data_IF_207318019986
#
_entry.id   IF_207318019986
#
_cell.length_a   1.000
_cell.length_b   1.000
_cell.length_c   1.000
_cell.angle_alpha   90.00
_cell.angle_beta   90.00
_cell.angle_gamma   90.00
#
_symmetry.space_group_name_H-M   'P 1'
#
loop_
_entity.id
_entity.type
_entity.pdbx_description
1 polymer ?
#
# COMPACT_ATOMS: atom_id res chain seq x y z
N UNK A 1 -17.07 -6.68 -13.63
CA UNK A 1 -16.46 -8.20 -12.69
C UNK A 1 -17.67 -8.78 -12.06
N UNK A 2 -17.14 -10.00 -11.85
CA UNK A 2 -17.62 -11.12 -11.15
C UNK A 2 -17.58 -10.72 -9.74
N UNK A 3 -18.89 -11.10 -8.99
CA UNK A 3 -18.85 -10.87 -7.16
C UNK A 3 -17.87 -11.45 -6.32
N UNK A 4 -16.82 -13.05 -7.36
CA UNK A 4 -16.13 -13.53 -6.74
C UNK A 4 -14.44 -12.85 -7.04
N UNK A 5 -14.74 -11.57 -8.32
CA UNK A 5 -13.41 -11.30 -8.54
C UNK A 5 -13.03 -10.00 -7.50
N UNK A 6 -14.79 -9.32 -7.67
CA UNK A 6 -14.90 -7.97 -6.21
C UNK A 6 -14.28 -8.28 -4.89
N UNK A 7 -14.50 -10.08 -4.79
CA UNK A 7 -13.99 -10.45 -3.27
C UNK A 7 -12.96 -10.71 -3.02
N UNK A 8 -12.30 -11.39 -4.48
CA UNK A 8 -10.91 -12.18 -4.65
C UNK A 8 -10.11 -10.43 -4.09
N UNK A 9 -10.10 -9.48 -4.97
CA UNK A 9 -9.76 -8.12 -5.16
C UNK A 9 -9.54 -7.89 -3.75
N UNK A 10 -10.59 -7.54 -3.30
CA UNK A 10 -11.06 -7.03 -1.95
C UNK A 10 -10.18 -8.00 -0.58
N UNK A 11 -10.07 -8.76 -0.77
CA UNK A 11 -9.40 -9.97 0.42
C UNK A 11 -7.74 -9.24 0.59
N UNK A 12 -7.67 -9.74 -0.93
CA UNK A 12 -6.15 -9.25 -1.43
C UNK A 12 -5.22 -7.79 -0.95
N UNK A 13 -6.06 -6.77 -1.24
CA UNK A 13 -5.93 -5.67 -0.84
C UNK A 13 -6.09 -5.25 1.30
N UNK A 14 -6.93 -6.47 1.73
CA UNK A 14 -6.61 -5.98 2.87
C UNK A 14 -5.24 -6.94 3.41
N UNK A 15 -5.08 -8.16 3.00
CA UNK A 15 -4.09 -8.58 3.27
C UNK A 15 -2.87 -7.87 2.82
N UNK A 16 -2.70 -6.92 1.73
CA UNK A 16 -1.37 -6.47 1.22
C UNK A 16 -0.82 -4.90 1.58
N UNK A 17 -2.15 -4.53 1.44
CA UNK A 17 -1.60 -2.51 1.90
C UNK A 17 -2.06 -2.46 3.66
N UNK A 18 -0.90 -2.32 4.40
CA UNK A 18 -0.52 -2.07 5.63
C UNK A 18 -1.50 -1.03 6.34
N UNK A 19 -1.85 -0.21 5.65
CA UNK A 19 -2.61 0.46 5.62
C UNK A 19 -4.41 1.01 5.29
N UNK A 20 -4.60 -0.72 5.18
CA UNK A 20 -5.87 -0.72 4.37
C UNK A 20 -7.43 -0.54 5.70
N UNK A 21 -8.10 0.79 5.12
CA UNK A 21 -9.29 1.53 6.02
C UNK A 21 -10.46 1.38 6.04
N UNK A 22 -11.48 1.09 6.03
CA UNK A 22 -12.52 1.44 5.61
C UNK A 22 -13.09 2.80 5.85
N UNK A 23 -13.23 3.55 4.90
CA UNK A 23 -13.61 4.99 4.42
C UNK A 23 -14.92 5.69 5.44
N UNK A 24 -14.67 6.88 5.66
CA UNK A 24 -15.96 7.03 6.71
C UNK A 24 -16.83 7.73 5.28
N UNK A 25 -15.94 8.45 4.36
CA UNK A 25 -17.01 9.59 3.03
C UNK A 25 -17.38 8.06 2.47
N UNK A 26 -18.90 8.34 1.72
CA UNK A 26 -19.43 7.83 1.22
C UNK A 26 -18.70 7.77 -0.48
N UNK A 27 -18.38 6.20 -1.19
CA UNK A 27 -17.58 6.26 -2.67
C UNK A 27 -18.17 7.12 -3.31
N UNK A 28 -19.63 7.43 -3.45
CA UNK A 28 -20.36 8.33 -4.59
C UNK A 28 -20.84 9.73 -3.73
N UNK A 29 -20.47 10.91 -4.09
CA UNK A 29 -21.03 12.09 -4.47
C UNK A 29 -22.74 12.58 -4.28
N UNK A 30 -23.14 11.12 -5.49
CA UNK A 30 -25.10 11.15 -5.76
C UNK A 30 -25.40 10.53 -4.51
N UNK A 31 -24.87 9.64 -4.28
CA UNK A 31 -25.09 8.65 -2.52
C UNK A 31 -25.28 9.40 -1.14
N UNK A 32 -24.45 10.04 -1.70
CA UNK A 32 -24.13 11.24 -0.33
C UNK A 32 -25.05 12.09 -0.17
N UNK A 33 -25.35 12.85 -1.44
CA UNK A 33 -26.58 13.99 -1.36
C UNK A 33 -28.22 13.15 -1.61
N UNK A 34 -28.16 12.03 -1.79
CA UNK A 34 -29.70 11.15 -1.69
C UNK A 34 -29.83 10.67 -0.26
N UNK A 35 -28.50 10.40 0.24
CA UNK A 35 -29.00 10.11 1.93
C UNK A 35 -29.20 11.86 2.64
N UNK A 36 -28.54 12.95 2.01
CA UNK A 36 -28.70 14.07 2.71
C UNK A 36 -30.10 14.42 2.83
N UNK A 37 -30.80 14.59 1.42
CA UNK A 37 -32.10 15.24 1.83
C UNK A 37 -33.01 13.96 2.03
N UNK A 38 -33.14 12.70 1.97
CA UNK A 38 -33.92 11.89 3.00
C UNK A 38 -34.42 12.45 3.61
N UNK A 39 -32.80 12.20 4.31
CA UNK A 39 -32.60 12.44 6.14
C UNK A 39 -33.08 13.71 6.22
N UNK A 40 -33.26 14.53 5.65
CA UNK A 40 -33.30 16.12 5.88
C UNK A 40 -34.61 16.18 6.15
N UNK A 41 -35.87 15.82 5.09
CA UNK A 41 -37.38 15.90 5.21
C UNK A 41 -37.40 15.08 6.45
N UNK A 42 -37.05 13.73 7.11
CA UNK A 42 -36.90 13.35 8.44
C UNK A 42 -37.13 14.06 9.45
N UNK A 43 -35.46 14.67 9.70
CA UNK A 43 -35.26 15.96 10.69
C UNK A 43 -36.39 16.89 10.48
N UNK A 44 -36.87 17.24 9.85
CA UNK A 44 -37.67 18.32 9.39
C UNK A 44 -39.26 17.82 10.31
N UNK A 45 -40.03 17.05 9.82
CA UNK A 45 -40.90 15.93 10.26
C UNK A 45 -40.75 16.28 12.02
N UNK A 46 -39.31 15.38 12.47
CA UNK A 46 -39.30 15.30 13.67
C UNK A 46 -39.31 16.54 14.71
N UNK A 47 -39.31 17.31 14.15
CA UNK A 47 -39.14 19.25 14.72
C UNK A 47 -40.24 19.95 14.30
N UNK A 48 -40.85 19.89 13.66
CA UNK A 48 -42.36 19.99 13.66
C UNK A 48 -43.46 19.06 14.62
N UNK A 49 -42.89 17.96 15.23
CA UNK A 49 -43.31 16.70 16.10
C UNK A 49 -43.14 17.16 17.19
N UNK A 50 -42.01 17.44 17.73
CA UNK A 50 -41.82 18.13 18.98
C UNK A 50 -42.18 19.43 19.24
N UNK A 51 -42.61 20.47 18.25
CA UNK A 51 -43.33 21.70 18.24
C UNK A 51 -44.24 21.79 18.47
N UNK A 52 -45.18 20.67 18.43
CA UNK A 52 -46.68 20.88 19.14
C UNK A 52 -46.98 21.21 20.03
N UNK A 53 -48.45 21.02 20.29
CA UNK A 53 -48.40 21.17 22.10
C UNK A 53 -50.04 20.58 22.30
N UNK A 54 -49.67 19.27 22.62
CA UNK A 54 -48.48 18.64 23.95
C UNK A 54 -47.65 18.08 22.59
N UNK A 55 -46.05 18.33 22.72
CA UNK A 55 -45.40 17.46 21.26
C UNK A 55 -45.60 16.25 21.18
N UNK A 56 -45.56 15.45 20.12
CA UNK A 56 -45.40 14.46 19.53
C UNK A 56 -44.20 13.99 19.64
N UNK A 57 -44.25 12.41 20.54
CA UNK A 57 -43.00 11.74 20.49
C UNK A 57 -42.69 10.51 19.90
N UNK A 58 -44.07 10.25 19.04
CA UNK A 58 -43.65 9.20 18.49
C UNK A 58 -42.78 9.12 17.24
N UNK A 59 -42.00 9.91 16.48
CA UNK A 59 -41.02 9.98 15.90
C UNK A 59 -39.72 9.58 16.55
N UNK A 60 -39.44 10.47 17.48
CA UNK A 60 -38.01 10.50 18.44
C UNK A 60 -37.89 9.03 19.31
N UNK A 61 -39.05 8.22 19.69
CA UNK A 61 -39.34 6.81 20.37
C UNK A 61 -38.75 6.05 19.16
N UNK A 62 -39.42 5.71 17.90
CA UNK A 62 -38.87 4.97 16.59
C UNK A 62 -37.38 5.34 16.57
N UNK A 63 -36.85 6.19 16.59
CA UNK A 63 -35.49 6.51 16.44
C UNK A 63 -34.82 6.18 17.54
N UNK A 64 -34.93 6.29 19.24
CA UNK A 64 -34.63 5.93 20.16
C UNK A 64 -34.46 4.11 20.12
N UNK A 65 -35.43 3.34 19.58
CA UNK A 65 -35.64 2.12 19.08
C UNK A 65 -34.49 1.56 18.35
N UNK A 66 -34.25 2.35 17.21
CA UNK A 66 -33.18 2.07 16.41
C UNK A 66 -31.90 2.37 16.98
N UNK A 67 -31.72 3.09 17.55
CA UNK A 67 -30.68 3.69 18.49
C UNK A 67 -30.20 2.23 19.04
N UNK A 68 -30.68 2.04 20.44
CA UNK A 68 -31.23 0.58 20.95
C UNK A 68 -30.67 -0.40 19.70
N UNK A 69 -31.43 -0.54 19.03
CA UNK A 69 -30.63 -1.90 17.90
C UNK A 69 -29.48 -1.15 17.41
N UNK A 70 -29.65 -0.49 17.25
CA UNK A 70 -27.77 -0.28 16.44
C UNK A 70 -26.85 -0.82 17.42
N UNK A 71 -27.09 0.28 18.70
CA UNK A 71 -26.10 -0.19 19.82
C UNK A 71 -25.84 -2.04 19.96
N UNK A 72 -27.30 -2.81 20.47
CA UNK A 72 -27.11 -4.16 21.00
C UNK A 72 -26.22 -4.95 19.33
N UNK A 73 -26.62 -4.68 18.60
CA UNK A 73 -26.37 -5.34 16.85
C UNK A 73 -24.90 -4.94 16.45
N UNK A 74 -24.84 -3.63 16.45
CA UNK A 74 -23.44 -3.18 15.60
C UNK A 74 -22.28 -2.73 16.40
N UNK A 75 -22.62 -2.48 17.62
CA UNK A 75 -21.87 -1.76 18.23
C UNK A 75 -21.12 -2.50 19.49
N UNK A 76 -22.12 -3.50 20.36
CA UNK A 76 -21.84 -4.39 21.44
C UNK A 76 -21.80 -5.80 21.15
N UNK A 77 -20.86 -6.39 20.67
CA UNK A 77 -20.43 -7.63 20.77
C UNK A 77 -21.55 -8.62 21.91
N UNK A 78 -21.75 -10.05 21.22
CA UNK A 78 -21.95 -10.92 22.21
C UNK A 78 -21.89 -10.91 24.18
N UNK A 79 -20.13 -10.61 23.87
CA UNK A 79 -19.44 -11.19 24.84
C UNK A 79 -19.88 -9.85 26.46
N UNK A 80 -20.28 -8.13 25.65
CA UNK A 80 -20.65 -7.49 26.38
C UNK A 80 -22.20 -7.46 27.34
N UNK A 81 -22.61 -8.57 28.21
CA UNK A 81 -23.69 -8.61 28.70
C UNK A 81 -23.79 -7.87 30.03
N UNK A 82 -23.09 -7.44 30.27
CA UNK A 82 -23.52 -5.86 31.63
C UNK A 82 -24.51 -4.90 30.61
N UNK A 83 -23.64 -4.29 30.04
CA UNK A 83 -23.66 -3.38 28.57
C UNK A 83 -24.84 -3.43 28.02
N UNK A 84 -25.03 -5.30 27.42
CA UNK A 84 -26.40 -4.93 27.18
C UNK A 84 -28.10 -5.29 27.75
N UNK A 85 -27.68 -5.71 29.27
CA UNK A 85 -28.61 -5.69 30.06
C UNK A 85 -29.17 -4.17 30.31
N UNK A 86 -28.00 -3.34 30.56
CA UNK A 86 -27.97 -2.32 30.64
C UNK A 86 -28.46 -1.20 29.87
N UNK A 87 -28.49 -1.63 28.58
CA UNK A 87 -28.98 -0.43 27.31
C UNK A 87 -30.60 -1.39 27.21
N UNK A 88 -31.13 -2.63 27.57
CA UNK A 88 -32.16 -2.69 27.51
C UNK A 88 -33.24 -2.58 28.26
N UNK A 89 -31.78 -2.07 29.46
CA UNK A 89 -33.59 -1.35 30.52
C UNK A 89 -33.78 0.11 30.80
N UNK A 90 -32.54 0.75 29.54
CA UNK A 90 -32.81 2.22 29.93
C UNK A 90 -33.73 2.27 28.84
N UNK A 91 -33.76 1.87 27.86
CA UNK A 91 -34.07 1.71 26.50
C UNK A 91 -35.11 0.38 25.97
N UNK A 92 -36.13 0.30 27.39
CA UNK A 92 -37.30 -0.54 27.19
C UNK A 92 -37.68 -0.36 26.54
N UNK A 93 -38.77 -0.96 25.48
CA UNK A 93 -39.76 -0.51 24.23
C UNK A 93 -41.03 -0.76 25.34
N UNK A 94 -41.45 -1.27 26.41
CA UNK A 94 -42.62 -1.17 26.77
C UNK A 94 -43.02 -0.35 27.59
N UNK A 95 -41.93 0.13 28.77
CA UNK A 95 -41.85 1.29 29.38
C UNK A 95 -41.74 2.77 28.93
N UNK A 96 -41.22 2.60 27.66
CA UNK A 96 -40.73 4.04 26.61
C UNK A 96 -42.12 4.24 25.80
N UNK A 97 -43.16 2.97 25.65
CA UNK A 97 -44.04 3.50 24.66
C UNK A 97 -45.06 4.00 25.71
N UNK A 98 -45.33 3.59 26.83
CA UNK A 98 -46.24 3.81 28.50
C UNK A 98 -46.18 5.64 28.39
N UNK A 99 -44.33 5.87 28.45
CA UNK A 99 -44.27 7.11 28.78
C UNK A 99 -44.43 7.94 27.80
N UNK A 100 -44.64 7.47 26.49
CA UNK A 100 -44.92 8.64 25.52
C UNK A 100 -46.41 8.64 25.39
N UNK A 101 -47.15 7.69 25.71
CA UNK A 101 -48.40 7.64 25.62
C UNK A 101 -49.33 9.20 26.80
N UNK A 102 -48.12 9.33 27.64
CA UNK A 102 -48.76 9.81 28.95
C UNK A 102 -48.04 11.28 28.61
N UNK A 103 -47.16 11.62 27.38
CA UNK A 103 -46.74 12.51 27.39
C UNK A 103 -45.79 12.94 28.29
N UNK A 104 -44.97 12.16 28.71
CA UNK A 104 -44.11 12.72 29.68
C UNK A 104 -42.68 12.01 30.00
N UNK A 105 -42.46 11.43 27.99
CA UNK A 105 -40.74 10.94 27.84
C UNK A 105 -39.90 11.97 28.30
N UNK A 106 -38.75 11.49 28.82
CA UNK A 106 -37.66 12.66 29.12
C UNK A 106 -36.66 11.97 27.95
N UNK A 107 -36.72 12.82 26.69
CA UNK A 107 -35.85 12.39 25.19
C UNK A 107 -34.52 12.51 26.01
N UNK A 108 -33.92 13.72 26.26
CA UNK A 108 -33.21 14.50 26.78
C UNK A 108 -32.22 13.19 27.82
N UNK A 109 -32.30 12.71 28.50
CA UNK A 109 -32.25 12.26 29.55
C UNK A 109 -31.47 10.64 29.18
N UNK A 110 -32.67 9.71 28.23
CA UNK A 110 -32.65 9.17 27.52
C UNK A 110 -31.40 9.33 26.49
N UNK A 111 -31.01 10.42 25.86
CA UNK A 111 -29.82 11.25 24.67
C UNK A 111 -28.88 10.98 25.67
N UNK A 112 -28.76 11.38 26.69
CA UNK A 112 -27.64 11.83 27.43
C UNK A 112 -26.94 10.49 27.95
N UNK A 113 -27.73 9.57 28.58
CA UNK A 113 -27.39 8.41 28.58
C UNK A 113 -26.70 7.26 27.35
N UNK A 114 -27.61 7.57 26.33
CA UNK A 114 -26.55 6.74 25.51
C UNK A 114 -25.19 7.81 24.87
N UNK A 115 -25.30 8.86 24.95
CA UNK A 115 -23.67 9.51 24.64
C UNK A 115 -22.89 8.97 25.61
N UNK A 116 -23.15 9.09 26.69
CA UNK A 116 -22.28 8.59 28.02
C UNK A 116 -22.03 7.13 27.84
N UNK A 117 -22.78 6.17 27.22
CA UNK A 117 -22.53 5.15 27.21
C UNK A 117 -22.15 4.91 25.97
N UNK A 118 -21.86 5.42 24.49
CA UNK A 118 -21.25 5.37 23.61
C UNK A 118 -19.46 6.10 23.95
N UNK A 119 -19.24 6.90 24.69
CA UNK A 119 -18.34 7.75 25.43
C UNK A 119 -17.00 6.63 26.11
N UNK A 120 -18.04 5.77 26.52
CA UNK A 120 -17.30 4.82 27.19
C UNK A 120 -16.59 3.15 26.48
N UNK A 121 -16.71 3.54 25.15
CA UNK A 121 -17.24 2.85 24.04
C UNK A 121 -15.91 2.97 22.57
N UNK A 122 -16.39 4.44 22.71
CA UNK A 122 -15.61 5.19 21.39
C UNK A 122 -13.94 4.89 21.29
N UNK A 123 -13.43 5.33 20.16
CA UNK A 123 -12.20 5.90 20.26
C UNK A 123 -11.53 7.08 21.26
N UNK A 124 -10.51 7.15 21.88
CA UNK A 124 -10.18 8.47 22.09
C UNK A 124 -10.12 9.57 21.04
N UNK A 125 -10.02 9.44 20.38
CA UNK A 125 -9.64 10.50 18.71
C UNK A 125 -11.47 11.08 18.95
N UNK A 126 -12.37 10.21 19.17
CA UNK A 126 -13.87 10.88 19.23
C UNK A 126 -14.18 11.73 20.71
N UNK A 127 -13.52 11.52 21.49
CA UNK A 127 -13.74 12.76 23.12
C UNK A 127 -14.49 14.07 22.54
N UNK A 128 -13.44 14.62 21.43
CA UNK A 128 -13.81 15.81 20.95
C UNK A 128 -15.83 16.48 20.64
N UNK A 129 -15.64 15.07 19.96
CA UNK A 129 -17.08 14.90 19.18
C UNK A 129 -18.13 14.79 20.25
N UNK A 130 -18.41 13.81 21.30
CA UNK A 130 -18.52 13.28 22.32
C UNK A 130 -19.18 14.88 23.32
N UNK A 131 -17.45 15.43 23.44
CA UNK A 131 -17.98 16.69 24.57
C UNK A 131 -19.12 17.36 23.79
N UNK A 132 -18.88 17.42 22.56
CA UNK A 132 -19.83 18.55 21.53
C UNK A 132 -21.40 17.99 22.19
N UNK A 133 -21.83 16.78 21.76
CA UNK A 133 -22.67 15.99 22.01
C UNK A 133 -23.52 15.97 23.19
N UNK A 134 -22.68 16.22 24.62
CA UNK A 134 -22.98 16.15 25.96
C UNK A 134 -23.42 17.52 26.02
N UNK A 135 -23.14 18.59 25.57
CA UNK A 135 -23.51 20.17 25.80
C UNK A 135 -24.68 20.43 24.59
N UNK A 136 -25.17 19.55 23.88
CA UNK A 136 -26.66 19.93 22.85
C UNK A 136 -27.49 19.65 23.30
N UNK A 137 -28.24 21.15 23.09
CA UNK A 137 -29.58 21.33 23.83
C UNK A 137 -31.05 21.05 22.77
N UNK A 138 -30.50 20.96 21.46
CA UNK A 138 -31.74 20.60 20.82
C UNK A 138 -31.77 19.07 20.46
N UNK A 139 -33.22 18.38 20.63
CA UNK A 139 -33.56 17.06 20.80
C UNK A 139 -32.83 16.44 19.56
N UNK A 140 -33.45 17.11 18.25
CA UNK A 140 -33.16 17.00 17.18
C UNK A 140 -31.79 16.63 16.72
N UNK A 141 -30.60 17.75 17.17
CA UNK A 141 -29.41 17.50 16.90
C UNK A 141 -29.06 16.85 17.94
N UNK A 142 -29.33 16.13 18.87
CA UNK A 142 -28.63 15.58 19.61
C UNK A 142 -28.52 14.10 19.37
N UNK A 143 -30.05 13.77 18.71
CA UNK A 143 -30.59 12.57 17.97
C UNK A 143 -29.30 12.35 17.04
N UNK A 144 -29.56 13.50 15.77
CA UNK A 144 -28.94 13.55 14.37
C UNK A 144 -27.38 13.07 15.02
N UNK A 145 -26.84 13.83 16.13
CA UNK A 145 -25.26 13.81 16.62
C UNK A 145 -24.94 12.37 17.09
N UNK A 146 -26.12 11.51 17.31
CA UNK A 146 -25.83 10.18 18.57
C UNK A 146 -25.47 9.02 17.10
N UNK A 147 -26.40 8.89 16.21
CA UNK A 147 -26.55 8.33 14.81
C UNK A 147 -25.35 8.49 14.42
N UNK A 148 -24.71 9.83 13.82
CA UNK A 148 -23.30 10.47 13.45
C UNK A 148 -22.31 9.92 14.15
N UNK A 149 -22.37 9.97 15.73
CA UNK A 149 -20.99 9.01 16.60
C UNK A 149 -20.97 7.94 16.26
N UNK A 150 -22.41 6.86 16.21
CA UNK A 150 -22.37 5.64 15.55
C UNK A 150 -22.19 5.03 14.76
N UNK A 151 -22.13 5.99 13.36
CA UNK A 151 -21.76 5.71 11.95
C UNK A 151 -20.21 5.63 11.95
N UNK A 152 -19.69 6.50 12.58
CA UNK A 152 -17.74 6.58 12.74
C UNK A 152 -18.02 5.38 13.50
N UNK A 153 -18.22 5.05 14.85
CA UNK A 153 -18.00 3.77 15.74
C UNK A 153 -18.28 2.58 14.93
N UNK A 154 -18.86 2.51 13.87
CA UNK A 154 -19.04 1.09 13.10
C UNK A 154 -17.91 1.45 12.57
N UNK A 155 -17.27 1.93 11.60
CA UNK A 155 -15.83 2.00 10.89
C UNK A 155 -14.91 1.71 11.82
N UNK A 156 -15.18 2.45 13.15
CA UNK A 156 -13.71 2.25 13.81
C UNK A 156 -13.56 0.99 14.19
N UNK A 157 -14.92 0.52 14.87
CA UNK A 157 -14.51 -1.30 15.08
C UNK A 157 -14.46 -2.13 14.39
N UNK A 158 -15.12 -1.76 12.78
CA UNK A 158 -14.21 -2.56 11.64
C UNK A 158 -12.96 -2.32 11.31
N UNK A 159 -12.14 -1.09 11.49
CA UNK A 159 -11.38 -0.82 11.36
C UNK A 159 -10.40 -1.72 12.52
N UNK A 160 -10.53 -1.82 13.51
CA UNK A 160 -10.36 -2.40 14.75
C UNK A 160 -9.96 -4.16 14.94
N UNK A 161 -11.01 -4.41 14.20
CA UNK A 161 -11.46 -6.11 14.06
C UNK A 161 -10.77 -6.34 12.82
N UNK A 162 -10.42 -5.50 11.54
CA UNK A 162 -9.68 -5.99 10.66
C UNK A 162 -7.78 -6.00 11.26
N UNK A 163 -7.81 -4.89 11.99
CA UNK A 163 -6.19 -4.97 12.36
C UNK A 163 -6.03 -5.99 13.28
N UNK A 164 -6.55 -6.37 14.38
CA UNK A 164 -6.59 -7.63 15.21
C UNK A 164 -6.55 -8.45 14.43
N UNK A 165 -7.17 -9.08 13.57
CA UNK A 165 -7.34 -10.17 12.91
C UNK A 165 -6.59 -10.14 11.38
N UNK A 166 -5.56 -9.26 11.29
CA UNK A 166 -4.63 -9.01 10.15
C UNK A 166 -4.43 -10.40 9.58
N UNK A 167 -3.49 -11.00 10.80
CA UNK A 167 -2.90 -12.26 10.42
C UNK A 167 -3.36 -13.24 9.69
N UNK A 168 -4.64 -13.74 10.35
CA UNK A 168 -5.25 -14.98 9.74
C UNK A 168 -6.57 -14.02 8.39
N UNK A 169 -6.67 -12.77 8.42
CA UNK A 169 -7.02 -12.17 6.92
C UNK A 169 -5.71 -12.55 5.56
N UNK A 170 -4.62 -12.64 6.36
CA UNK A 170 -3.20 -12.89 5.13
C UNK A 170 -3.10 -14.46 4.77
N UNK A 171 -3.31 -15.33 5.91
CA UNK A 171 -3.41 -16.43 5.47
C UNK A 171 -4.51 -16.69 4.52
N UNK A 172 -5.91 -16.48 4.99
CA UNK A 172 -7.31 -16.91 4.12
C UNK A 172 -7.01 -16.17 2.83
N UNK A 173 -6.04 -15.24 2.79
CA UNK A 173 -6.47 -14.72 1.69
C UNK A 173 -5.51 -15.44 0.67
N UNK A 174 -4.59 -15.68 1.13
CA UNK A 174 -3.54 -16.94 -0.20
C UNK A 174 -3.82 -18.19 -0.50
N UNK A 175 -4.80 -18.77 0.61
CA UNK A 175 -5.33 -19.46 0.83
C UNK A 175 -6.50 -19.67 -0.37
N UNK A 176 -7.42 -18.61 -0.36
CA UNK A 176 -8.57 -18.27 -1.40
C UNK A 176 -8.31 -18.48 -2.73
N UNK A 177 -7.05 -17.19 -2.86
CA UNK A 177 -6.38 -16.48 -4.18
C UNK A 177 -5.52 -17.77 -4.58
N UNK A 178 -5.17 -19.01 -4.17
CA UNK A 178 -4.88 -19.86 -4.63
C UNK A 178 -5.59 -21.38 -5.46
N UNK A 179 -6.72 -21.36 -4.58
CA UNK A 179 -8.19 -22.16 -4.54
C UNK A 179 -8.74 -21.13 -6.22
N UNK A 180 -9.04 -19.99 -6.02
CA UNK A 180 -9.49 -19.24 -7.16
C UNK A 180 -8.52 -19.28 -8.49
N UNK A 181 -7.55 -19.29 -8.35
CA UNK A 181 -6.51 -19.52 -9.56
C UNK A 181 -6.48 -21.11 -9.90
N UNK A 182 -6.85 -22.49 -9.72
CA UNK A 182 -7.18 -23.44 -9.98
C UNK A 182 -8.26 -23.93 -10.15
N UNK A 183 -9.05 -23.27 -9.84
CA UNK A 183 -10.33 -22.68 -10.81
C UNK A 183 -10.73 -22.35 -12.09
N UNK A 184 -9.52 -21.41 -12.06
CA UNK A 184 -9.54 -20.58 -13.16
C UNK A 184 -8.80 -21.76 -14.72
N UNK A 185 -7.53 -22.61 -13.91
CA UNK A 185 -6.65 -22.93 -14.89
C UNK A 185 -7.99 -24.35 -15.19
N UNK A 186 -8.50 -25.16 -14.30
CA UNK A 186 -9.61 -25.54 -14.73
C UNK A 186 -10.66 -25.43 -15.69
N UNK A 187 -10.83 -23.87 -16.00
CA UNK A 187 -11.32 -23.76 -17.27
C UNK A 187 -10.70 -22.84 -18.38
N UNK A 188 -9.28 -22.67 -17.98
CA UNK A 188 -8.36 -21.98 -19.22
C UNK A 188 -6.99 -23.22 -18.42
N UNK A 189 -6.68 -24.30 -19.10
CA UNK A 189 -5.51 -24.91 -18.96
C UNK A 189 -4.05 -24.35 -19.74
N UNK A 190 -4.28 -23.76 -20.27
CA UNK A 190 -3.51 -22.46 -20.91
C UNK A 190 -2.59 -21.18 -19.82
N UNK A 191 -3.85 -21.15 -19.03
CA UNK A 191 -3.37 -19.71 -18.09
C UNK A 191 -2.63 -19.44 -17.46
N UNK A 192 -1.56 -20.51 -17.46
CA UNK A 192 0.21 -20.21 -16.71
C UNK A 192 1.18 -20.07 -17.52
N UNK A 193 1.10 -20.11 -18.53
CA UNK A 193 1.67 -20.60 -19.72
C UNK A 193 2.79 -19.21 -19.50
N UNK A 194 2.19 -17.84 -18.96
CA UNK A 194 3.69 -16.38 -18.56
C UNK A 194 4.25 -16.78 -17.71
N UNK A 195 3.64 -17.63 -16.73
CA UNK A 195 4.04 -17.60 -15.24
C UNK A 195 4.97 -19.04 -15.59
N UNK A 196 5.13 -19.60 -16.54
CA UNK A 196 5.57 -20.78 -16.59
C UNK A 196 7.30 -20.19 -17.62
N UNK A 197 6.92 -19.60 -18.24
CA UNK A 197 7.92 -18.72 -19.05
C UNK A 197 8.75 -17.58 -18.24
N UNK A 198 7.98 -17.38 -17.51
CA UNK A 198 8.61 -16.34 -16.77
C UNK A 198 9.65 -16.98 -15.27
N UNK A 199 9.44 -18.10 -14.95
CA UNK A 199 10.15 -18.98 -14.00
C UNK A 199 11.13 -19.44 -14.94
N UNK A 200 11.28 -19.75 -16.01
CA UNK A 200 12.04 -20.67 -16.94
C UNK A 200 13.28 -19.84 -17.15
N UNK A 201 12.90 -18.46 -17.62
CA UNK A 201 14.06 -17.20 -17.42
C UNK A 201 14.43 -16.89 -16.65
N UNK A 202 13.92 -16.68 -15.55
CA UNK A 202 14.91 -16.89 -14.15
C UNK A 202 15.51 -17.61 -13.21
N UNK A 203 14.67 -18.90 -13.85
CA UNK A 203 16.15 -20.14 -13.48
C UNK A 203 16.96 -20.38 -14.56
N UNK A 204 17.18 -19.86 -15.41
CA UNK A 204 17.80 -19.96 -16.84
C UNK A 204 19.29 -18.97 -16.28
N UNK A 205 18.62 -18.06 -15.59
CA UNK A 205 19.33 -16.60 -14.89
C UNK A 205 20.27 -17.03 -13.46
N UNK A 206 19.45 -17.69 -12.93
CA UNK A 206 20.06 -17.73 -11.51
C UNK A 206 21.07 -19.68 -11.80
N UNK A 207 20.91 -20.39 -12.23
CA UNK A 207 21.36 -21.37 -12.67
C UNK A 207 22.04 -21.55 -14.19
N UNK A 208 22.83 -20.79 -14.60
CA UNK A 208 23.77 -20.58 -15.96
C UNK A 208 23.86 -22.36 -16.28
N UNK A 209 23.71 -22.95 -17.56
CA UNK A 209 24.23 -24.20 -18.35
C UNK A 209 25.63 -24.04 -18.23
N UNK A 210 26.47 -24.81 -17.91
CA UNK A 210 28.05 -24.90 -18.18
C UNK A 210 28.65 -25.20 -18.87
N UNK A 211 27.63 -25.07 -20.62
CA UNK A 211 28.18 -25.44 -21.65
C UNK A 211 28.65 -24.33 -22.57
N UNK A 212 29.53 -23.22 -21.99
CA UNK A 212 29.86 -22.29 -22.68
C UNK A 212 31.61 -22.30 -22.35
N UNK A 213 32.16 -23.24 -23.31
CA UNK A 213 33.82 -23.69 -23.02
C UNK A 213 34.65 -22.59 -23.88
N UNK A 214 34.35 -21.30 -22.99
CA UNK A 214 35.79 -20.51 -23.09
C UNK A 214 36.11 -19.53 -22.22
N UNK A 215 36.61 -19.80 -21.35
CA UNK A 215 37.92 -18.77 -20.02
C UNK A 215 38.24 -20.07 -19.76
N UNK A 216 39.56 -19.11 -19.32
CA UNK A 216 40.95 -19.81 -17.74
C UNK A 216 40.53 -19.84 -16.58
N UNK A 217 40.42 -20.52 -15.74
CA UNK A 217 40.12 -20.88 -14.54
C UNK A 217 41.20 -19.67 -13.66
N UNK A 218 40.07 -18.81 -13.06
CA UNK A 218 40.70 -18.64 -12.01
C UNK A 218 39.72 -18.79 -10.72
N UNK A 219 40.39 -19.51 -9.73
CA UNK A 219 40.18 -20.22 -8.83
C UNK A 219 39.35 -19.66 -7.90
N UNK A 220 37.96 -20.52 -7.77
CA UNK A 220 37.26 -19.77 -6.85
C UNK A 220 36.57 -20.77 -6.04
N UNK A 221 37.44 -21.47 -5.20
CA UNK A 221 36.79 -22.28 -3.83
C UNK A 221 35.44 -21.73 -3.61
N UNK A 222 34.35 -22.20 -3.80
CA UNK A 222 33.17 -22.36 -3.11
C UNK A 222 32.77 -24.07 -3.29
N UNK A 223 32.43 -24.44 -1.83
CA UNK A 223 31.82 -25.80 -2.27
C UNK A 223 30.32 -25.48 -2.85
N UNK A 224 29.85 -26.41 -4.10
CA UNK A 224 28.89 -26.38 -4.36
C UNK A 224 28.19 -27.47 -3.38
N UNK A 225 27.19 -26.65 -2.22
CA UNK A 225 26.12 -27.14 -1.80
C UNK A 225 25.03 -27.53 -2.32
N UNK A 226 24.30 -28.82 -2.86
CA UNK A 226 23.47 -28.51 -3.63
C UNK A 226 22.33 -27.72 -3.01
N UNK A 227 21.83 -26.88 -3.12
CA UNK A 227 20.59 -26.01 -3.29
C UNK A 227 19.53 -27.08 -2.56
N UNK A 228 18.81 -26.83 -1.50
CA UNK A 228 17.47 -27.34 -1.26
C UNK A 228 16.42 -27.20 -2.23
N UNK A 229 15.22 -27.94 -2.74
CA UNK A 229 14.21 -27.41 -3.77
C UNK A 229 13.60 -26.39 -3.27
N UNK A 230 13.62 -26.29 -2.01
CA UNK A 230 12.73 -25.18 -1.53
C UNK A 230 13.60 -23.78 -1.82
N UNK A 231 14.93 -23.55 -1.19
CA UNK A 231 15.96 -22.53 -1.34
C UNK A 231 16.45 -22.22 -3.28
N UNK A 232 15.62 -23.16 -3.89
CA UNK A 232 15.74 -23.13 -5.44
C UNK A 232 14.17 -22.38 -6.37
N UNK A 233 13.81 -22.33 -5.54
CA UNK A 233 12.32 -22.25 -5.69
C UNK A 233 12.44 -20.47 -5.03
N UNK A 234 13.26 -20.18 -3.89
CA UNK A 234 13.23 -18.58 -3.32
C UNK A 234 14.28 -17.76 -4.40
N UNK A 235 15.46 -18.51 -4.79
CA UNK A 235 16.48 -17.93 -5.98
C UNK A 235 15.70 -17.60 -6.73
N UNK A 236 15.04 -18.57 -7.88
CA UNK A 236 14.33 -18.55 -8.93
C UNK A 236 13.21 -17.19 -8.77
N UNK A 237 12.24 -17.58 -7.94
CA UNK A 237 11.25 -16.57 -8.11
C UNK A 237 11.94 -14.78 -7.59
N UNK A 238 12.45 -15.20 -6.82
CA UNK A 238 13.31 -13.74 -6.00
C UNK A 238 14.16 -12.92 -7.71
N UNK A 239 14.74 -13.51 -8.35
CA UNK A 239 15.65 -13.19 -9.31
C UNK A 239 14.13 -12.31 -10.75
N UNK A 240 12.88 -13.68 -10.63
CA UNK A 240 11.84 -13.52 -11.78
C UNK A 240 11.40 -12.06 -10.73
N UNK A 241 10.96 -11.77 -9.68
CA UNK A 241 10.14 -11.10 -9.01
C UNK A 241 10.94 -9.23 -9.42
N UNK A 242 12.40 -9.28 -9.44
CA UNK A 242 13.24 -8.47 -9.69
C UNK A 242 12.99 -7.85 -10.93
N UNK A 243 12.93 -8.65 -11.96
CA UNK A 243 12.62 -8.45 -13.44
C UNK A 243 11.43 -7.94 -13.86
N UNK A 244 10.55 -7.74 -12.93
CA UNK A 244 9.75 -7.22 -13.39
C UNK A 244 9.67 -5.65 -12.69
N UNK A 245 10.44 -5.58 -12.03
CA UNK A 245 10.59 -4.33 -11.46
C UNK A 245 11.93 -3.18 -12.55
N UNK A 246 12.76 -4.38 -12.85
CA UNK A 246 13.69 -3.57 -13.14
C UNK A 246 13.41 -3.14 -15.20
N UNK A 247 11.68 -3.09 -15.59
CA UNK A 247 11.31 -2.92 -16.77
C UNK A 247 9.92 -1.99 -16.90
N UNK A 248 9.51 -1.40 -17.15
CA UNK A 248 8.11 -0.66 -17.11
C UNK A 248 7.00 -1.75 -18.00
N UNK A 249 7.51 -2.79 -18.49
CA UNK A 249 6.40 -3.53 -19.42
C UNK A 249 7.60 -4.89 -19.74
N UNK A 250 7.22 -5.50 -18.61
CA UNK A 250 8.14 -6.74 -18.36
C UNK A 250 7.51 -7.82 -19.39
N UNK A 251 8.15 -9.10 -20.49
CA UNK A 251 8.02 -9.41 -20.90
C UNK A 251 8.48 -10.85 -20.59
N UNK A 252 7.71 -12.15 -20.14
CA UNK A 252 6.46 -12.30 -19.75
C UNK A 252 5.87 -12.03 -18.44
N UNK A 253 4.95 -11.38 -18.36
CA UNK A 253 4.17 -10.88 -17.29
C UNK A 253 3.49 -12.52 -16.81
N UNK A 254 3.62 -12.59 -15.28
CA UNK A 254 3.04 -13.82 -15.06
C UNK A 254 1.65 -14.00 -14.20
N UNK A 255 0.72 -14.72 -14.92
CA UNK A 255 -1.28 -14.50 -14.67
C UNK A 255 -0.97 -14.49 -13.02
N UNK A 256 0.23 -15.23 -11.90
CA UNK A 256 0.06 -15.56 -10.91
C UNK A 256 0.15 -13.91 -9.82
N UNK A 257 0.79 -12.82 -10.78
CA UNK A 257 0.94 -11.56 -10.43
C UNK A 257 -0.25 -10.36 -11.03
N UNK A 258 -1.46 -10.82 -11.63
CA UNK A 258 -2.38 -10.34 -12.30
C UNK A 258 -2.83 -8.97 -11.61
N UNK A 259 -3.45 -9.55 -10.10
CA UNK A 259 -3.78 -8.34 -9.56
C UNK A 259 -2.98 -6.98 -9.01
N UNK A 260 -1.85 -7.49 -8.90
CA UNK A 260 -0.67 -6.60 -8.50
C UNK A 260 -0.35 -6.10 -9.82
N UNK A 261 -0.29 -5.97 -10.59
CA UNK A 261 0.22 -5.78 -12.17
C UNK A 261 0.42 -4.10 -12.24
N UNK A 262 -0.53 -3.39 -11.30
CA UNK A 262 -0.30 -2.21 -11.80
C UNK A 262 0.71 -1.70 -10.41
N UNK A 263 0.57 -1.96 -9.00
CA UNK A 263 1.45 -1.97 -8.04
C UNK A 263 3.17 -2.00 -8.35
N UNK A 264 3.16 -3.31 -9.60
CA UNK A 264 4.42 -3.67 -10.02
C UNK A 264 5.05 -2.33 -10.96
N UNK A 265 4.03 -2.18 -11.80
CA UNK A 265 4.41 -1.33 -12.87
C UNK A 265 4.63 0.50 -12.06
N UNK A 266 4.03 0.99 -11.20
CA UNK A 266 4.68 1.62 -10.46
C UNK A 266 6.00 1.84 -9.51
N UNK A 267 6.25 0.40 -9.07
CA UNK A 267 7.36 0.43 -8.71
C UNK A 267 8.04 0.01 -9.66
N UNK A 268 8.29 -0.28 -10.46
CA UNK A 268 9.51 -0.48 -11.87
C UNK A 268 9.63 1.62 -12.09
N UNK A 269 8.36 2.21 -11.67
CA UNK A 269 8.83 3.22 -11.98
C UNK A 269 9.64 3.98 -11.77
N UNK A 270 9.57 3.49 -10.10
CA UNK A 270 10.86 4.20 -9.02
C UNK A 270 12.22 3.75 -8.86
N UNK A 271 11.91 2.24 -9.65
CA UNK A 271 13.15 1.69 -9.75
C UNK A 271 14.11 2.32 -10.66
N UNK A 272 13.10 2.86 -12.01
CA UNK A 272 13.94 3.76 -12.86
C UNK A 272 14.32 5.05 -12.56
N UNK A 273 13.77 5.66 -11.67
CA UNK A 273 13.81 6.86 -10.95
C UNK A 273 14.71 6.92 -10.04
N UNK A 274 14.89 5.81 -9.19
CA UNK A 274 16.91 5.69 -8.24
C UNK A 274 17.80 5.33 -9.29
N UNK A 275 17.31 4.93 -10.39
CA UNK A 275 18.70 4.08 -10.97
C UNK A 275 19.17 5.67 -11.87
N UNK A 276 18.32 6.41 -12.28
CA UNK A 276 18.77 7.52 -13.12
C UNK A 276 19.17 8.93 -12.39
N UNK A 277 18.31 8.99 -11.15
CA UNK A 277 18.60 10.04 -9.94
C UNK A 277 19.89 9.96 -9.57
N UNK A 278 20.48 8.14 -9.16
CA UNK A 278 21.53 8.21 -8.77
C UNK A 278 22.79 7.61 -9.41
N UNK A 279 22.26 8.01 -10.44
CA UNK A 279 23.31 8.22 -11.78
C UNK A 279 23.68 9.61 -11.52
N UNK A 280 22.42 10.57 -11.91
CA UNK A 280 22.73 11.92 -12.06
C UNK A 280 23.68 12.28 -11.51
N UNK A 281 23.66 12.33 -9.61
CA UNK A 281 24.24 12.87 -8.52
C UNK A 281 25.44 12.36 -8.44
N UNK A 282 25.90 10.82 -9.17
CA UNK A 282 27.56 10.45 -9.20
C UNK A 282 27.74 11.46 -10.58
N UNK A 283 27.40 11.59 -11.40
CA UNK A 283 27.87 12.37 -12.78
C UNK A 283 28.31 14.01 -12.15
N UNK A 284 27.25 14.48 -11.03
CA UNK A 284 27.15 15.44 -10.51
C UNK A 284 28.29 16.22 -9.85
N UNK A 285 28.36 15.07 -8.72
CA UNK A 285 29.64 15.03 -7.58
C UNK A 285 30.65 14.79 -7.90
N UNK A 286 30.96 14.20 -9.10
CA UNK A 286 32.17 13.69 -9.74
C UNK A 286 32.94 15.56 -10.96
N UNK A 287 31.84 15.97 -11.66
CA UNK A 287 32.57 16.98 -12.59
C UNK A 287 32.00 18.17 -11.69
N UNK A 288 31.47 18.07 -10.96
CA UNK A 288 31.51 19.29 -9.33
C UNK A 288 32.53 19.73 -8.36
N UNK A 289 33.42 18.57 -8.60
CA UNK A 289 34.35 18.93 -7.74
C UNK A 289 34.58 18.55 -6.34
N UNK A 290 35.73 18.24 -5.79
CA UNK A 290 35.68 17.69 -4.61
C UNK A 290 34.73 19.07 -3.80
N UNK A 291 35.51 20.22 -3.57
CA UNK A 291 34.93 21.31 -2.77
C UNK A 291 33.22 21.50 -2.75
N UNK A 292 32.77 21.17 -3.68
CA UNK A 292 31.23 21.03 -4.54
C UNK A 292 30.21 19.79 -3.58
N UNK A 293 31.10 18.78 -4.09
CA UNK A 293 30.27 17.90 -3.82
C UNK A 293 30.67 17.50 -2.33
N UNK A 294 31.55 17.58 -1.46
CA UNK A 294 31.41 17.35 0.09
C UNK A 294 31.14 18.23 1.02
N UNK A 295 30.55 19.29 0.32
CA UNK A 295 29.77 20.33 1.25
C UNK A 295 29.04 20.06 1.80
N UNK A 296 28.27 20.40 2.90
CA UNK A 296 27.02 20.04 3.50
C UNK A 296 25.72 20.04 2.86
N UNK A 297 25.34 18.66 2.84
CA UNK A 297 24.22 18.72 2.63
C UNK A 297 24.09 18.51 0.75
N UNK A 298 24.49 18.77 0.23
CA UNK A 298 24.63 19.28 -1.58
C UNK A 298 24.12 17.55 -1.85
N UNK A 299 24.69 16.83 -1.20
CA UNK A 299 23.73 15.43 -2.38
C UNK A 299 22.94 14.90 -1.86
N UNK A 300 21.84 15.92 -0.88
CA UNK A 300 21.27 15.21 0.09
C UNK A 300 20.11 16.22 -0.58
N UNK A 301 20.19 17.62 -0.83
CA UNK A 301 19.83 18.34 -1.32
C UNK A 301 19.67 18.29 -3.20
N UNK A 302 20.68 17.95 -3.65
CA UNK A 302 20.50 17.40 -4.93
C UNK A 302 19.46 16.38 -5.19
N UNK A 303 19.75 15.27 -4.70
CA UNK A 303 18.62 14.41 -4.78
C UNK A 303 17.43 14.78 -4.28
N UNK A 304 17.22 15.02 -3.57
CA UNK A 304 15.74 15.65 -3.13
C UNK A 304 15.20 16.56 -4.31
N UNK A 305 15.76 17.62 -4.95
CA UNK A 305 15.18 18.47 -5.96
C UNK A 305 14.35 17.14 -7.10
N UNK A 306 16.01 16.39 -7.39
CA UNK A 306 15.66 15.28 -8.57
C UNK A 306 14.58 14.37 -8.58
N UNK A 307 14.66 13.77 -7.21
CA UNK A 307 13.49 12.91 -6.93
C UNK A 307 12.03 14.06 -7.21
N UNK A 308 11.99 15.11 -6.91
CA UNK A 308 10.74 15.58 -7.24
C UNK A 308 9.99 15.86 -9.00
N UNK A 309 11.56 16.28 -9.68
CA UNK A 309 11.73 16.68 -10.96
C UNK A 309 11.43 15.50 -11.80
N UNK A 310 11.66 14.27 -10.95
CA UNK A 310 11.66 12.69 -11.96
C UNK A 310 10.06 12.34 -11.12
N UNK A 311 9.16 12.32 -10.60
CA UNK A 311 8.45 12.15 -10.23
C UNK A 311 7.12 10.99 -10.80
N UNK A 312 7.37 11.21 -11.91
CA UNK A 312 6.49 10.91 -13.34
C UNK A 312 7.45 10.28 -14.57
N UNK A 313 8.23 9.22 -14.33
CA UNK A 313 9.74 9.26 -15.23
C UNK A 313 9.10 8.10 -15.46
N UNK A 314 8.92 8.00 -17.25
CA UNK A 314 8.34 6.63 -18.26
C UNK A 314 9.27 6.59 -19.21
N UNK A 315 9.82 5.48 -19.76
CA UNK A 315 10.91 5.01 -20.47
C UNK A 315 10.43 5.89 -21.96
N UNK A 316 9.09 6.59 -21.85
CA UNK A 316 8.43 7.38 -22.53
C UNK A 316 9.12 9.04 -23.22
N UNK A 317 9.12 9.46 -21.49
CA UNK A 317 9.74 10.58 -21.39
C UNK A 317 10.96 11.03 -20.74
N UNK A 318 11.83 10.19 -20.79
CA UNK A 318 12.81 9.45 -20.16
C UNK A 318 14.20 11.37 -20.58
N UNK A 319 13.94 11.28 -22.22
CA UNK A 319 14.87 12.19 -22.14
C UNK A 319 14.03 13.95 -22.20
N UNK A 320 13.12 14.07 -22.01
CA UNK A 320 12.69 15.31 -21.66
C UNK A 320 12.89 15.44 -19.96
N UNK A 321 12.59 14.18 -19.04
CA UNK A 321 12.69 14.44 -17.42
C UNK A 321 14.65 14.55 -17.51
N UNK A 322 15.58 13.71 -18.24
CA UNK A 322 17.12 13.85 -17.67
C UNK A 322 17.63 15.40 -18.74
N UNK A 323 16.66 16.13 -19.44
CA UNK A 323 16.75 17.63 -19.81
C UNK A 323 16.59 18.27 -18.61
N UNK A 324 15.29 18.15 -18.04
CA UNK A 324 15.08 18.88 -16.77
C UNK A 324 15.93 18.48 -15.60
N UNK A 325 16.32 17.32 -15.20
CA UNK A 325 17.53 16.74 -14.49
C UNK A 325 18.89 17.45 -14.89
N UNK A 326 19.09 17.73 -16.12
CA UNK A 326 20.53 18.03 -16.39
C UNK A 326 20.45 19.90 -16.30
N UNK A 327 19.54 20.54 -16.21
CA UNK A 327 19.45 21.93 -15.64
C UNK A 327 19.64 21.65 -14.60
N UNK A 328 18.68 21.11 -13.34
CA UNK A 328 18.81 21.28 -12.26
C UNK A 328 20.13 20.94 -11.35
N UNK A 329 21.16 19.43 -12.32
CA UNK A 329 22.07 19.59 -11.63
C UNK A 329 22.88 21.13 -12.15
N UNK A 330 23.15 21.86 -13.18
CA UNK A 330 24.33 22.93 -13.26
C UNK A 330 23.60 23.42 -12.43
N UNK A 331 22.06 24.21 -11.95
CA UNK A 331 21.51 25.00 -11.48
C UNK A 331 22.17 24.90 -9.54
N UNK A 332 22.14 23.76 -9.45
CA UNK A 332 22.64 23.51 -7.52
C UNK A 332 23.49 23.43 -7.66
N UNK A 333 24.59 22.89 -9.11
CA UNK A 333 26.46 23.24 -8.67
C UNK A 333 26.93 24.54 -8.62
N UNK A 334 26.22 25.31 -9.56
CA UNK A 334 26.46 26.69 -10.07
C UNK A 334 26.08 27.27 -8.61
N UNK A 335 24.95 27.43 -7.57
CA UNK A 335 24.70 27.46 -6.37
C UNK A 335 25.46 27.53 -5.27
N UNK A 336 25.97 25.87 -5.75
CA UNK A 336 27.14 25.95 -4.28
C UNK A 336 28.16 26.55 -4.31
N UNK A 337 28.49 26.41 -5.54
CA UNK A 337 30.28 26.46 -6.21
C UNK A 337 30.47 28.10 -6.09
N UNK A 338 29.30 29.22 -6.48
CA UNK A 338 29.19 30.26 -5.85
C UNK A 338 29.28 30.97 -4.38
N UNK A 339 28.73 30.13 -3.67
CA UNK A 339 28.67 30.15 -2.31
C UNK A 339 30.22 29.80 -1.87
N UNK A 340 30.71 29.07 -2.41
CA UNK A 340 32.06 28.11 -1.95
C UNK A 340 33.07 29.37 -2.80
N UNK A 341 32.76 30.66 -3.70
CA UNK A 341 33.95 31.17 -4.52
C UNK A 341 34.99 30.27 -5.04
N UNK A 342 34.21 29.35 -5.57
CA UNK A 342 34.73 28.42 -7.31
C UNK A 342 34.13 28.53 -8.08
N UNK A 343 35.08 28.49 -9.27
CA UNK A 343 34.35 29.15 -10.54
C UNK A 343 33.88 27.65 -11.13
N UNK A 344 32.97 27.58 -11.47
CA UNK A 344 32.42 26.91 -12.64
C UNK A 344 32.78 27.36 -14.36
N UNK A 345 33.50 27.23 -15.38
CA UNK A 345 33.42 27.47 -16.35
C UNK A 345 32.28 27.04 -17.50
N UNK A 346 32.09 27.46 -18.28
CA UNK A 346 30.08 27.31 -19.13
C UNK A 346 30.80 25.95 -19.98
N UNK A 347 32.22 25.43 -20.08
CA UNK A 347 32.54 24.02 -20.84
C UNK A 347 32.66 22.55 -19.96
N UNK A 348 32.42 23.37 -18.35
CA UNK A 348 32.00 22.05 -17.08
C UNK A 348 30.94 21.73 -17.02
N UNK A 349 29.96 23.08 -17.17
CA UNK A 349 28.45 22.92 -17.52
C UNK A 349 27.75 21.92 -18.56
N UNK A 350 28.33 22.52 -19.58
CA UNK A 350 28.14 21.73 -20.98
C UNK A 350 28.31 20.30 -20.76
N UNK A 351 29.40 20.04 -20.45
CA UNK A 351 29.89 18.46 -20.40
C UNK A 351 29.01 17.84 -19.43
N UNK A 352 28.60 18.47 -18.18
CA UNK A 352 27.83 18.36 -17.13
C UNK A 352 26.63 17.72 -17.50
N UNK A 353 25.95 18.36 -18.78
CA UNK A 353 24.53 18.84 -19.38
C UNK A 353 25.10 17.32 -20.12
N UNK A 354 25.66 17.15 -21.38
CA UNK A 354 26.04 16.56 -21.83
C UNK A 354 25.94 14.83 -21.14
N UNK A 355 26.69 14.77 -20.38
CA UNK A 355 26.83 13.09 -19.58
C UNK A 355 25.60 12.88 -18.74
N UNK A 356 24.39 14.02 -18.12
CA UNK A 356 23.43 13.69 -17.86
C UNK A 356 22.67 12.75 -18.71
N UNK A 357 22.43 13.70 -20.04
CA UNK A 357 21.42 12.62 -20.96
C UNK A 357 22.15 12.07 -21.80
N UNK A 358 23.10 11.42 -21.53
CA UNK A 358 24.14 10.24 -21.91
C UNK A 358 23.59 9.09 -21.22
N UNK A 359 23.03 9.41 -19.80
CA UNK A 359 21.95 8.23 -18.75
C UNK A 359 20.87 7.67 -19.92
N UNK A 360 20.19 8.67 -20.72
CA UNK A 360 19.13 7.87 -21.45
C UNK A 360 19.39 6.41 -22.31
N UNK A 361 20.89 6.43 -22.36
CA UNK A 361 21.29 4.74 -23.12
C UNK A 361 21.15 3.67 -21.63
N UNK A 362 20.55 2.65 -21.75
CA UNK A 362 20.83 1.66 -20.71
C UNK A 362 22.00 1.13 -20.67
N UNK A 363 22.81 1.33 -21.27
CA UNK A 363 24.43 0.89 -21.66
C UNK A 363 25.37 1.78 -21.30
N UNK A 364 25.12 2.76 -20.36
CA UNK A 364 25.47 3.89 -19.84
C UNK A 364 26.42 2.91 -19.07
N UNK A 365 27.37 3.29 -18.72
CA UNK A 365 28.24 2.54 -17.51
C UNK A 365 28.24 3.05 -16.74
N UNK A 366 27.60 4.21 -15.90
CA UNK A 366 27.28 4.48 -14.75
C UNK A 366 26.12 4.20 -14.63
N UNK A 367 25.10 4.36 -15.32
CA UNK A 367 23.48 3.82 -15.12
C UNK A 367 23.42 2.34 -14.96
N UNK A 368 24.69 1.35 -15.62
CA UNK A 368 24.92 0.13 -16.13
C UNK A 368 25.05 -0.29 -14.45
N UNK A 369 25.98 0.47 -13.71
CA UNK A 369 26.68 0.43 -12.55
C UNK A 369 25.77 0.31 -11.48
N UNK A 370 25.20 1.29 -11.28
CA UNK A 370 23.82 1.37 -10.30
C UNK A 370 22.55 0.50 -10.47
N UNK A 371 22.14 0.57 -12.05
CA UNK A 371 21.51 -0.44 -11.87
C UNK A 371 21.89 -2.09 -11.02
N UNK A 372 22.62 -1.78 -11.11
CA UNK A 372 23.81 -3.46 -10.79
C UNK A 372 23.52 -3.39 -9.65
N UNK A 373 23.77 -2.43 -8.72
CA UNK A 373 23.91 -1.75 -7.48
C UNK A 373 22.48 -2.15 -6.74
N UNK A 374 21.49 -1.22 -7.39
CA UNK A 374 20.13 -1.69 -6.84
C UNK A 374 19.73 -3.02 -6.77
N UNK A 375 19.65 -3.14 -7.56
CA UNK A 375 19.37 -4.81 -8.40
C UNK A 375 20.10 -5.63 -7.13
N UNK A 376 20.95 -6.09 -7.02
CA UNK A 376 21.65 -6.96 -6.43
C UNK A 376 21.61 -6.78 -5.01
N UNK A 377 20.90 -5.48 -4.16
CA UNK A 377 20.23 -4.75 -3.24
C UNK A 377 19.00 -5.87 -2.98
N UNK A 378 17.88 -5.59 -3.75
CA UNK A 378 16.52 -5.79 -4.09
C UNK A 378 16.92 -7.39 -3.73
N UNK A 379 17.69 -8.43 -4.47
CA UNK A 379 17.47 -9.41 -4.85
C UNK A 379 17.98 -9.87 -3.79
N UNK A 380 18.75 -9.84 -3.28
CA UNK A 380 18.96 -9.98 -1.28
C UNK A 380 18.14 -9.79 -0.74
N UNK A 381 17.54 -8.96 -0.41
CA UNK A 381 16.56 -8.77 0.51
C UNK A 381 15.34 -9.92 0.09
N UNK A 382 14.82 -10.03 -0.77
CA UNK A 382 13.88 -10.86 -1.70
C UNK A 382 14.28 -12.62 -0.95
N UNK A 383 15.71 -12.71 -1.17
CA UNK A 383 16.49 -14.12 -0.47
C UNK A 383 15.80 -14.01 0.94
N UNK A 384 16.44 -12.90 1.49
CA UNK A 384 16.68 -13.48 2.52
C UNK A 384 16.20 -11.93 3.60
N UNK A 385 14.55 -11.82 3.91
CA UNK A 385 13.58 -11.13 4.40
C UNK A 385 14.32 -10.17 5.43
N UNK A 386 15.00 -11.10 6.80
CA UNK A 386 15.26 -11.19 7.79
C UNK A 386 16.60 -10.00 8.22
N UNK A 387 17.34 -9.62 7.76
CA UNK A 387 18.19 -8.65 7.95
C UNK A 387 18.62 -7.51 6.90
N UNK A 388 18.62 -6.15 6.88
CA UNK A 388 19.20 -5.03 5.92
C UNK A 388 20.38 -5.28 6.05
N UNK A 389 21.03 -5.62 4.83
CA UNK A 389 22.46 -6.00 4.95
C UNK A 389 23.16 -4.47 4.35
N UNK A 390 23.75 -3.69 5.85
CA UNK A 390 24.32 -2.78 5.68
C UNK A 390 25.43 -2.41 4.82
N UNK A 391 26.09 -3.83 4.56
CA UNK A 391 27.36 -3.89 3.92
C UNK A 391 27.29 -3.91 2.33
N UNK A 392 25.78 -3.61 1.78
CA UNK A 392 25.87 -3.74 0.56
C UNK A 392 24.87 -2.47 -0.10
N UNK A 393 25.06 -1.13 0.72
CA UNK A 393 24.80 0.19 0.58
C UNK A 393 25.89 0.90 0.39
N UNK A 394 26.86 0.56 -0.34
CA UNK A 394 28.61 1.37 -0.46
C UNK A 394 27.69 2.19 -2.27
N UNK A 395 27.58 3.53 -2.02
CA UNK A 395 27.35 4.27 -3.23
C UNK A 395 25.83 4.30 -3.34
N UNK A 396 24.47 3.55 -2.72
CA UNK A 396 23.17 3.80 -2.69
C UNK A 396 23.28 4.79 -1.37
N UNK A 397 24.26 4.52 -0.04
CA UNK A 397 24.18 5.92 0.65
C UNK A 397 22.96 6.78 0.51
N UNK A 398 23.04 7.47 -0.52
CA UNK A 398 22.71 8.54 -0.51
C UNK A 398 20.84 8.65 -0.86
N UNK A 399 20.27 7.47 -1.61
CA UNK A 399 18.92 7.09 -1.62
C UNK A 399 18.19 5.82 -0.80
N UNK A 400 19.11 6.03 0.63
CA UNK A 400 18.93 4.64 1.43
C UNK A 400 17.60 4.89 1.78
N UNK A 401 16.94 6.04 2.11
CA UNK A 401 15.31 5.89 2.68
C UNK A 401 14.44 5.45 1.67
N UNK A 402 14.71 6.02 0.10
CA UNK A 402 13.62 5.40 -1.23
C UNK A 402 13.99 4.02 -1.40
N UNK A 403 15.11 2.93 -1.38
CA UNK A 403 15.10 2.02 -1.88
C UNK A 403 14.80 1.37 -0.61
N UNK A 404 14.92 1.63 0.51
CA UNK A 404 13.94 0.84 1.72
C UNK A 404 12.71 0.47 1.96
N UNK A 405 12.01 1.92 1.29
CA UNK A 405 10.63 2.56 1.31
C UNK A 405 10.54 1.24 0.06
N UNK A 406 10.75 1.50 -1.00
CA UNK A 406 10.60 0.67 -2.24
C UNK A 406 10.85 -1.10 -2.13
N UNK A 407 11.94 -0.97 -1.63
CA UNK A 407 12.11 -2.76 -0.94
C UNK A 407 11.07 -3.41 -0.37
N UNK A 408 10.30 -2.50 1.00
CA UNK A 408 9.34 -2.88 2.21
C UNK A 408 8.06 -2.93 0.90
N UNK A 409 7.88 -1.93 -0.03
CA UNK A 409 6.95 -2.55 -0.67
C UNK A 409 6.62 -3.35 -1.69
N UNK A 410 8.11 -3.53 -2.34
CA UNK A 410 7.79 -4.53 -3.01
C UNK A 410 7.65 -5.77 -2.37
N UNK A 411 8.46 -6.28 -1.43
CA UNK A 411 8.78 -7.44 -0.38
C UNK A 411 7.76 -8.36 -0.50
N UNK A 412 6.57 -7.36 0.43
CA UNK A 412 5.28 -7.45 1.15
C UNK A 412 4.44 -7.85 -0.45
N UNK A 413 4.34 -7.76 -1.50
CA UNK A 413 3.86 -7.98 -2.84
C UNK A 413 4.55 -9.83 -2.94
N UNK A 414 5.44 -9.77 -2.81
CA UNK A 414 6.44 -10.84 -3.56
C UNK A 414 6.41 -11.92 -2.01
N UNK A 415 6.38 -11.91 -1.36
CA UNK A 415 6.17 -12.41 -0.12
C UNK A 415 4.97 -13.15 0.24
N UNK A 416 3.62 -12.19 -0.08
CA UNK A 416 2.38 -12.66 -0.10
C UNK A 416 2.18 -13.82 -1.77
N UNK A 417 2.83 -13.79 -3.03
CA UNK A 417 2.81 -14.36 -4.08
C UNK A 417 3.32 -15.39 -3.62
N UNK A 418 4.30 -15.21 -3.30
CA UNK A 418 5.71 -16.75 -2.92
C UNK A 418 4.53 -17.74 -1.79
N UNK A 419 4.15 -17.16 -1.30
CA UNK A 419 3.30 -18.05 -0.11
C UNK A 419 2.09 -18.26 -0.58
N UNK A 420 1.41 -17.74 -1.37
CA UNK A 420 0.10 -18.03 -2.36
C UNK A 420 0.28 -19.13 -3.39
N UNK A 421 1.76 -19.36 -3.78
CA UNK A 421 2.10 -20.22 -5.27
C UNK A 421 3.09 -20.97 -4.85
N UNK A 422 3.40 -21.19 -3.90
CA UNK A 422 4.64 -22.05 -3.65
C UNK A 422 5.02 -23.38 -4.38
N UNK A 423 3.72 -23.64 -3.66
CA UNK A 423 3.63 -24.86 -4.15
C UNK A 423 3.51 -25.61 -5.61
N UNK A 424 3.11 -24.27 -6.64
CA UNK A 424 2.76 -24.18 -7.97
C UNK A 424 4.26 -24.31 -8.60
N UNK A 425 4.92 -23.03 -8.08
CA UNK A 425 6.24 -22.70 -8.93
C UNK A 425 7.00 -24.35 -8.69
N UNK A 426 7.09 -24.55 -6.99
CA UNK A 426 8.22 -25.66 -7.50
C UNK A 426 7.81 -26.70 -8.18
N UNK A 427 6.73 -27.12 -7.99
CA UNK A 427 6.26 -27.95 -9.69
C UNK A 427 6.78 -27.74 -11.05
N UNK A 428 6.69 -26.34 -11.28
CA UNK A 428 6.74 -25.53 -12.48
C UNK A 428 8.31 -25.86 -12.76
N UNK A 429 9.13 -24.95 -11.56
CA UNK A 429 10.58 -25.43 -11.66
C UNK A 429 11.12 -26.35 -12.30
N UNK A 430 10.70 -27.82 -10.97
CA UNK A 430 11.15 -29.31 -11.36
C UNK A 430 10.78 -29.82 -13.16
N UNK A 431 9.65 -29.13 -13.56
CA UNK A 431 9.55 -29.61 -14.95
C UNK A 431 10.17 -28.79 -15.90
N UNK A 432 10.72 -27.54 -15.62
CA UNK A 432 11.65 -26.63 -16.62
C UNK A 432 12.94 -27.89 -16.42
N UNK A 433 13.48 -28.05 -15.11
CA UNK A 433 14.55 -28.67 -14.74
C UNK A 433 14.49 -30.27 -15.85
N UNK A 434 13.68 -31.13 -15.65
CA UNK A 434 13.63 -32.51 -16.37
C UNK A 434 13.32 -32.01 -17.93
N UNK A 435 12.90 -30.79 -17.98
CA UNK A 435 12.70 -30.88 -19.69
C UNK A 435 14.25 -30.27 -20.35
N UNK A 436 15.46 -29.20 -19.51
CA UNK A 436 16.93 -28.97 -20.22
C UNK A 436 17.31 -30.08 -19.82
N UNK A 437 17.47 -31.27 -18.81
CA UNK A 437 18.21 -32.66 -18.83
C UNK A 437 17.51 -33.39 -19.96
N UNK A 438 16.57 -33.32 -20.71
CA UNK A 438 16.52 -34.12 -22.39
C UNK A 438 16.28 -33.80 -22.97
N UNK A 439 16.62 -32.34 -23.12
CA UNK A 439 16.55 -30.95 -24.40
C UNK A 439 18.56 -31.66 -24.59
#
# INVERSE_FOLDING_TARGET
>A
MSVAMDNLALVHEIAIDPNFSVSEVPSNPIQAVIKENMHRAYWDLLAEDLAKDPPDYIHAFNLLMEIKQTILDDILSPAHVRLRAEVNSVLDENSLRNKMEQNCMDVHGIGRFVIDLLARLCAPERDTLVEKLRHEEGIVEMIKGIFNLMDIMKNDLTNYVLSTNRAAVEEYSSKFEYKEFLKYLEKFPGGSLMTKEWLKLAHLEVYPSTSDDSQPEAKKEKPVTEDSDDDKVVRTTSRGYLKLVESQNPVPFPETLRIDKLRLAALAEKFLQMNVVTSAVFITCNLAGKQVSESENFKKSLKDQLIVISNDIEEKNLLDTLNAISEQCVATTRKCASSLNVNISDDHEKTLREQIKAISDDNNAIRALVRSRIATFVEEILRSPSEVPHRLLPGLSVIQSELCAFTARLLRLCVHNRRTFFALYRSMINEIESNLVTA
#
